data_IF_579042596028
#
_entry.id   IF_579042596028
#
_cell.length_a   1.000
_cell.length_b   1.000
_cell.length_c   1.000
_cell.angle_alpha   90.00
_cell.angle_beta   90.00
_cell.angle_gamma   90.00
#
_symmetry.space_group_name_H-M   'P 1'
#
loop_
_entity.id
_entity.type
_entity.pdbx_description
1 polymer ?
#
# COMPACT_ATOMS: atom_id res chain seq x y z
N UNK A 1 24.69 -14.94 -25.58
CA UNK A 1 23.73 -14.14 -24.94
C UNK A 1 23.65 -15.66 -23.20
N UNK A 2 24.43 -14.94 -22.58
CA UNK A 2 24.98 -15.80 -21.28
C UNK A 2 23.29 -15.67 -20.23
N UNK A 3 22.64 -16.66 -19.70
CA UNK A 3 21.44 -16.27 -19.05
C UNK A 3 22.30 -15.45 -17.86
N UNK A 4 21.49 -14.22 -17.99
CA UNK A 4 21.64 -13.44 -16.79
C UNK A 4 21.40 -14.37 -15.50
N UNK A 5 22.02 -14.38 -14.46
CA UNK A 5 22.54 -15.28 -13.15
C UNK A 5 20.82 -14.97 -12.56
N UNK A 6 19.73 -15.87 -12.29
CA UNK A 6 18.66 -15.53 -11.21
C UNK A 6 18.55 -14.51 -10.40
N UNK A 7 19.99 -14.93 -9.52
CA UNK A 7 19.85 -14.26 -8.42
C UNK A 7 20.08 -12.51 -8.90
N UNK A 8 20.84 -12.33 -9.93
CA UNK A 8 20.97 -10.89 -10.38
C UNK A 8 19.68 -10.04 -10.50
N UNK A 9 18.93 -11.15 -11.61
CA UNK A 9 17.68 -10.16 -11.87
C UNK A 9 16.80 -9.97 -10.61
N UNK A 10 16.63 -11.17 -9.38
CA UNK A 10 15.85 -11.03 -8.08
C UNK A 10 16.38 -9.63 -7.57
N UNK A 11 17.99 -9.37 -7.33
CA UNK A 11 18.76 -8.33 -6.72
C UNK A 11 18.11 -6.94 -7.71
N UNK A 12 17.61 -7.14 -9.08
CA UNK A 12 17.70 -5.65 -9.40
C UNK A 12 15.97 -5.63 -9.33
N UNK A 13 15.20 -6.22 -9.19
CA UNK A 13 13.66 -5.94 -8.76
C UNK A 13 14.28 -5.47 -7.58
N UNK A 14 14.31 -6.15 -6.61
CA UNK A 14 14.76 -5.68 -4.97
C UNK A 14 14.95 -4.42 -4.84
N UNK A 15 16.00 -3.63 -5.59
CA UNK A 15 17.09 -2.25 -5.87
C UNK A 15 15.84 -1.25 -6.29
N UNK A 16 15.11 -1.88 -7.39
CA UNK A 16 13.86 -0.81 -7.75
C UNK A 16 12.13 -0.66 -7.11
N UNK A 17 12.71 -1.46 -6.10
CA UNK A 17 11.60 -1.58 -5.01
C UNK A 17 11.60 -0.57 -4.15
N UNK A 18 13.42 -0.58 -3.52
CA UNK A 18 13.88 0.25 -2.56
C UNK A 18 14.09 1.88 -3.09
N UNK A 19 14.26 1.54 -4.63
CA UNK A 19 14.03 2.85 -5.08
C UNK A 19 12.59 3.87 -4.99
N UNK A 20 11.72 3.13 -4.88
CA UNK A 20 10.52 3.41 -4.82
C UNK A 20 10.01 4.06 -3.70
N UNK A 21 9.67 5.66 -4.11
CA UNK A 21 9.13 6.41 -2.67
C UNK A 21 8.68 5.75 -1.86
N UNK A 22 8.66 6.40 -0.22
CA UNK A 22 7.95 5.65 0.89
C UNK A 22 8.07 3.75 1.13
N UNK A 23 8.73 3.52 0.09
CA UNK A 23 9.04 1.66 -0.03
C UNK A 23 8.96 1.51 1.59
N UNK A 24 10.02 2.39 2.48
CA UNK A 24 10.23 1.69 3.62
C UNK A 24 9.03 1.60 4.71
N UNK A 25 7.99 2.16 4.52
CA UNK A 25 6.33 2.11 4.65
C UNK A 25 5.63 0.57 4.14
N UNK A 26 5.99 -0.04 3.41
CA UNK A 26 5.10 -0.76 2.83
C UNK A 26 5.16 -2.54 3.11
N UNK A 27 4.19 -3.11 3.51
CA UNK A 27 3.97 -4.13 4.31
C UNK A 27 5.28 -5.27 3.81
N UNK A 28 5.77 -5.51 2.42
CA UNK A 28 6.60 -6.27 1.80
C UNK A 28 8.21 -5.87 2.16
N UNK A 29 8.27 -4.83 2.98
CA UNK A 29 9.73 -4.35 2.92
C UNK A 29 10.89 -5.25 3.87
N UNK A 30 9.96 -5.60 4.97
CA UNK A 30 11.02 -6.81 5.53
C UNK A 30 11.59 -8.10 4.31
N UNK A 31 10.62 -8.70 3.62
CA UNK A 31 10.74 -9.86 3.43
C UNK A 31 11.54 -9.74 1.76
N UNK A 32 11.11 -8.76 1.62
CA UNK A 32 12.07 -7.83 -0.01
C UNK A 32 13.54 -7.60 0.29
N UNK A 33 13.73 -7.45 1.93
CA UNK A 33 15.35 -6.99 2.15
C UNK A 33 15.64 -8.58 2.54
N UNK A 34 14.39 -9.29 3.02
CA UNK A 34 15.83 -10.48 3.34
C UNK A 34 15.72 -11.53 2.32
N UNK A 35 14.97 -11.42 1.32
CA UNK A 35 14.94 -11.83 -0.53
C UNK A 35 16.57 -11.17 -0.97
N UNK A 36 16.68 -9.88 -0.71
CA UNK A 36 18.01 -9.17 -1.68
C UNK A 36 19.32 -9.42 -0.74
N UNK A 37 19.03 -10.04 0.06
CA UNK A 37 20.29 -10.69 1.08
C UNK A 37 20.54 -11.84 1.27
N UNK A 38 19.57 -12.76 0.78
CA UNK A 38 19.60 -14.20 0.04
C UNK A 38 20.24 -14.53 -1.27
N UNK A 39 19.99 -13.40 -1.56
CA UNK A 39 20.68 -13.34 -3.66
C UNK A 39 21.75 -12.75 -3.64
N UNK A 40 22.65 -12.28 -2.57
CA UNK A 40 23.84 -11.39 -2.41
C UNK A 40 24.31 -10.18 -2.23
N UNK A 41 23.16 -9.53 -2.15
CA UNK A 41 22.45 -8.00 -2.02
C UNK A 41 23.40 -7.32 -0.82
N UNK A 42 23.89 -6.23 -1.03
CA UNK A 42 24.80 -5.20 -0.23
C UNK A 42 23.99 -4.67 0.70
N UNK A 43 24.30 -5.08 1.97
CA UNK A 43 23.49 -3.91 3.10
C UNK A 43 23.56 -2.19 2.86
N UNK A 44 24.65 -1.81 2.47
CA UNK A 44 24.47 -0.11 2.53
C UNK A 44 23.88 0.25 1.45
N UNK A 45 23.87 -0.36 0.49
CA UNK A 45 22.87 0.20 -0.72
C UNK A 45 21.17 0.09 -0.58
N UNK A 46 20.70 -0.86 0.49
CA UNK A 46 19.64 -0.82 0.87
C UNK A 46 19.20 0.14 1.84
N UNK A 47 20.17 0.41 2.53
CA UNK A 47 19.88 1.51 3.74
C UNK A 47 20.01 2.67 3.34
N UNK A 48 20.92 3.02 2.01
CA UNK A 48 21.38 4.44 0.98
C UNK A 48 19.96 4.66 0.28
N UNK A 49 19.50 3.85 -0.02
CA UNK A 49 17.93 4.13 -1.03
C UNK A 49 17.01 4.14 -0.42
N UNK A 50 16.62 3.37 0.67
CA UNK A 50 15.14 3.57 1.51
C UNK A 50 15.57 4.40 2.25
N UNK A 51 16.23 5.24 3.07
CA UNK A 51 16.87 6.23 3.12
C UNK A 51 16.31 7.60 2.16
N UNK A 52 17.11 7.90 1.56
CA UNK A 52 17.18 8.76 -0.04
C UNK A 52 15.65 8.48 -0.46
N UNK A 53 15.04 7.32 -0.75
CA UNK A 53 13.87 7.40 -0.78
C UNK A 53 12.31 8.17 -0.30
N UNK A 54 12.65 7.90 1.38
CA UNK A 54 11.67 8.24 2.23
C UNK A 54 11.20 9.22 2.20
N UNK A 55 10.03 10.04 1.93
CA UNK A 55 9.50 11.28 2.01
C UNK A 55 8.64 11.47 3.39
N UNK A 56 8.31 10.39 4.29
CA UNK A 56 7.05 10.53 5.13
C UNK A 56 5.96 10.83 4.56
N UNK A 57 5.66 10.94 3.59
CA UNK A 57 4.12 11.38 3.01
C UNK A 57 2.99 10.51 3.82
N UNK A 58 2.94 9.77 4.58
CA UNK A 58 1.66 8.72 5.56
C UNK A 58 2.19 9.69 6.89
N UNK A 59 3.56 9.88 7.63
CA UNK A 59 3.46 11.00 8.82
C UNK A 59 3.31 12.12 8.71
N UNK A 60 3.28 13.03 7.32
CA UNK A 60 3.14 14.34 7.12
C UNK A 60 1.76 14.29 7.03
N UNK A 61 0.66 13.28 6.94
CA UNK A 61 -0.68 13.85 6.71
C UNK A 61 -1.22 13.26 8.19
N UNK A 62 -0.64 12.72 8.91
CA UNK A 62 -0.93 12.02 10.33
C UNK A 62 -0.36 13.53 10.73
N UNK A 63 0.61 13.99 11.42
CA UNK A 63 1.10 15.50 11.70
C UNK A 63 0.01 16.63 10.96
N UNK A 64 -0.52 16.68 10.03
CA UNK A 64 -1.55 17.52 9.58
C UNK A 64 -3.39 17.28 10.35
N UNK A 65 -3.43 16.30 10.57
CA UNK A 65 -3.98 15.45 11.06
C UNK A 65 -4.55 16.22 12.63
N UNK A 66 -3.50 15.89 13.35
CA UNK A 66 -3.04 16.17 14.36
C UNK A 66 -3.05 17.99 14.48
N UNK A 67 -2.60 18.66 13.39
CA UNK A 67 -2.58 20.08 13.49
C UNK A 67 -3.77 20.63 13.62
N UNK A 68 -5.31 19.93 12.50
CA UNK A 68 -6.36 20.29 12.41
C UNK A 68 -7.41 20.43 13.73
N UNK A 69 -6.98 19.16 15.26
CA UNK A 69 -7.20 18.77 15.77
C UNK A 69 -7.27 19.87 17.16
N UNK A 70 -5.54 20.43 16.89
CA UNK A 70 -5.48 21.63 17.53
C UNK A 70 -6.10 22.66 17.28
N UNK A 71 -6.09 23.31 15.94
CA UNK A 71 -6.78 24.39 15.49
C UNK A 71 -8.30 24.30 16.03
N UNK A 72 -8.76 23.12 16.45
CA UNK A 72 -9.97 23.35 16.97
C UNK A 72 -11.08 22.33 16.64
N UNK A 73 -10.61 21.67 15.11
CA UNK A 73 -11.53 20.97 14.41
C UNK A 73 -12.12 19.72 15.46
N UNK A 74 -13.00 18.83 15.34
CA UNK A 74 -13.26 17.50 16.47
C UNK A 74 -12.24 16.80 15.76
N UNK A 75 -12.14 16.06 16.34
CA UNK A 75 -11.20 14.61 16.15
C UNK A 75 -12.35 13.76 14.89
N UNK A 76 -13.11 14.00 15.48
CA UNK A 76 -14.46 12.81 14.56
C UNK A 76 -14.26 13.18 12.98
N UNK A 77 -14.76 14.57 13.36
CA UNK A 77 -14.41 15.40 11.77
C UNK A 77 -13.42 15.02 10.74
N UNK A 78 -12.55 15.28 11.73
CA UNK A 78 -10.56 14.83 10.76
C UNK A 78 -10.40 13.49 10.47
N UNK A 79 -11.22 12.63 11.10
CA UNK A 79 -11.30 10.82 10.54
C UNK A 79 -11.96 10.72 9.89
N UNK A 80 -13.19 12.08 9.66
CA UNK A 80 -14.52 12.13 8.42
C UNK A 80 -13.56 12.25 7.25
N UNK A 81 -13.33 13.01 7.37
CA UNK A 81 -12.25 14.25 6.30
C UNK A 81 -11.65 12.63 5.79
N UNK A 82 -10.78 12.56 6.72
CA UNK A 82 -9.55 11.55 5.95
C UNK A 82 -10.48 10.36 5.19
N UNK A 83 -11.26 9.44 5.87
CA UNK A 83 -12.07 8.59 5.57
C UNK A 83 -12.85 9.02 4.18
N UNK A 84 -13.28 9.77 3.85
CA UNK A 84 -14.20 10.35 2.81
C UNK A 84 -13.06 10.39 1.38
N UNK A 85 -12.21 11.20 2.02
CA UNK A 85 -10.85 11.12 0.82
C UNK A 85 -10.38 9.82 0.39
N UNK A 86 -10.52 9.16 1.04
CA UNK A 86 -10.09 7.62 0.69
C UNK A 86 -10.79 6.88 -0.16
N UNK A 87 -12.23 6.91 0.34
CA UNK A 87 -13.10 6.45 -0.60
C UNK A 87 -13.64 7.16 -1.89
N UNK A 88 -12.90 8.67 -2.04
CA UNK A 88 -12.87 9.00 -3.26
C UNK A 88 -11.57 8.36 -4.13
N UNK A 89 -10.48 8.54 -3.26
CA UNK A 89 -9.56 7.75 -4.33
C UNK A 89 -9.28 6.44 -4.98
N UNK A 90 -10.34 5.65 -3.87
CA UNK A 90 -10.46 4.38 -3.98
C UNK A 90 -11.00 4.17 -5.31
N UNK A 91 -12.44 4.92 -5.14
CA UNK A 91 -13.30 5.03 -6.01
C UNK A 91 -13.25 5.33 -7.68
N UNK A 92 -11.98 6.40 -7.60
CA UNK A 92 -11.31 6.96 -8.75
C UNK A 92 -10.57 6.03 -9.67
N UNK A 93 -9.47 5.32 -8.45
CA UNK A 93 -8.66 4.26 -8.66
C UNK A 93 -8.83 2.85 -8.98
N UNK A 94 -9.87 2.28 -8.65
CA UNK A 94 -10.09 1.08 -8.78
C UNK A 94 -10.17 0.45 -9.92
N UNK A 95 -9.49 -0.76 -9.93
CA UNK A 95 -9.40 -1.44 -11.06
C UNK A 95 -9.67 -3.14 -10.61
N UNK A 96 -11.04 -3.43 -11.36
CA UNK A 96 -11.65 -4.26 -11.13
C UNK A 96 -11.13 -5.75 -11.29
N UNK A 97 -10.18 -5.58 -12.12
CA UNK A 97 -8.89 -7.45 -12.86
C UNK A 97 -8.11 -7.41 -12.22
N UNK A 98 -7.44 -6.16 -11.11
CA UNK A 98 -6.64 -6.65 -10.31
C UNK A 98 -7.51 -7.25 -8.96
N UNK A 99 -8.65 -6.47 -8.52
CA UNK A 99 -9.42 -7.13 -7.44
C UNK A 99 -9.50 -8.82 -7.84
N UNK A 100 -9.93 -9.07 -8.74
CA UNK A 100 -10.56 -10.51 -9.22
C UNK A 100 -9.18 -11.23 -9.29
N UNK A 101 -8.14 -10.72 -9.65
CA UNK A 101 -6.67 -11.36 -9.12
C UNK A 101 -6.64 -11.92 -7.70
N UNK A 102 -6.92 -11.17 -6.67
CA UNK A 102 -6.76 -11.01 -5.66
C UNK A 102 -7.99 -12.31 -4.65
N UNK A 103 -8.83 -12.79 -5.32
CA UNK A 103 -9.95 -13.21 -5.07
C UNK A 103 -9.60 -14.56 -5.64
N UNK A 104 -9.04 -15.19 -6.78
CA UNK A 104 -8.03 -15.91 -7.30
C UNK A 104 -7.03 -16.45 -7.09
N UNK A 105 -6.16 -15.81 -6.04
CA UNK A 105 -5.04 -16.22 -5.59
C UNK A 105 -5.24 -16.96 -3.96
N UNK A 106 -6.54 -16.84 -3.73
CA UNK A 106 -6.13 -17.84 -2.32
C UNK A 106 -7.75 -17.50 -1.65
N UNK A 107 -8.89 -16.76 -2.04
CA UNK A 107 -9.97 -16.66 -1.68
C UNK A 107 -10.17 -15.10 -1.22
N UNK A 108 -11.29 -14.98 0.12
CA UNK A 108 -11.28 -13.79 0.37
C UNK A 108 -10.30 -13.70 1.51
N UNK A 109 -9.76 -12.27 1.47
CA UNK A 109 -8.68 -11.65 2.58
C UNK A 109 -9.61 -11.28 3.31
N UNK A 110 -8.78 -12.16 5.18
CA UNK A 110 -9.00 -11.50 6.28
C UNK A 110 -9.21 -9.80 6.49
N UNK A 111 -8.44 -9.17 5.70
CA UNK A 111 -8.87 -7.98 6.02
C UNK A 111 -9.73 -7.20 5.88
N UNK A 112 -10.07 -8.07 4.24
CA UNK A 112 -11.45 -7.29 3.52
C UNK A 112 -13.10 -7.44 3.93
N UNK A 113 -12.79 -8.59 5.60
CA UNK A 113 -13.65 -8.79 6.09
C UNK A 113 -13.63 -7.98 7.40
N UNK A 114 -12.51 -7.63 7.35
CA UNK A 114 -12.28 -6.18 8.99
C UNK A 114 -12.55 -5.09 8.42
N UNK A 115 -12.88 -4.77 7.26
CA UNK A 115 -13.11 -3.83 6.59
C UNK A 115 -14.53 -3.56 6.43
N UNK A 116 -15.20 -4.99 5.94
CA UNK A 116 -16.12 -4.80 5.88
C UNK A 116 -17.29 -4.77 7.05
N UNK A 117 -16.51 -4.67 8.53
CA UNK A 117 -17.72 -4.72 9.83
C UNK A 117 -17.52 -3.21 10.12
N UNK A 118 -16.89 -2.45 9.22
CA UNK A 118 -16.75 -0.67 9.47
C UNK A 118 -18.29 -0.38 8.62
N UNK A 119 -19.03 0.52 8.99
CA UNK A 119 -20.49 0.90 7.89
C UNK A 119 -19.92 1.70 6.90
N UNK A 120 -18.86 2.48 6.81
CA UNK A 120 -18.40 3.38 5.45
C UNK A 120 -17.97 2.81 4.35
N UNK A 121 -16.91 1.88 5.19
CA UNK A 121 -16.11 0.72 4.24
C UNK A 121 -17.03 -0.10 3.71
N UNK A 122 -18.19 -1.03 4.36
CA UNK A 122 -19.19 -1.37 3.96
C UNK A 122 -19.75 -1.24 2.70
N UNK A 123 -20.40 0.11 3.11
CA UNK A 123 -21.16 1.09 1.86
C UNK A 123 -20.70 1.10 0.59
N UNK A 124 -19.21 1.57 0.67
CA UNK A 124 -18.23 1.76 -0.52
C UNK A 124 -17.98 0.27 -1.12
N UNK A 125 -17.67 -0.84 -0.12
CA UNK A 125 -17.63 -2.25 -0.65
C UNK A 125 -18.84 -2.39 -2.12
N UNK A 126 -20.07 -2.10 -1.39
CA UNK A 126 -21.31 -2.21 -2.04
C UNK A 126 -21.66 -1.76 -3.25
N UNK A 127 -21.49 -0.12 -3.24
CA UNK A 127 -21.27 0.86 -4.77
C UNK A 127 -20.03 -0.20 -5.63
N UNK A 128 -19.22 -0.21 -5.21
CA UNK A 128 -18.08 -1.32 -6.24
C UNK A 128 -18.29 -2.00 -7.08
N UNK A 129 -19.32 -2.95 -6.00
CA UNK A 129 -19.33 -4.40 -6.03
C UNK A 129 -20.95 -4.12 -7.59
N UNK A 130 -21.68 -3.38 -6.90
CA UNK A 130 -22.68 -2.92 -7.96
C UNK A 130 -22.18 -2.02 -9.10
N UNK A 131 -21.34 -1.47 -9.27
CA UNK A 131 -20.69 -0.66 -10.02
C UNK A 131 -20.16 -1.24 -11.04
N UNK A 132 -19.71 -2.80 -10.43
CA UNK A 132 -18.98 -4.22 -11.55
C UNK A 132 -19.13 -5.47 -11.28
N UNK A 133 -20.07 -5.84 -11.53
CA UNK A 133 -21.11 -6.47 -11.08
C UNK A 133 -21.01 -8.14 -11.69
N UNK A 134 -19.45 -8.32 -12.59
CA UNK A 134 -18.85 -8.98 -13.21
C UNK A 134 -17.40 -9.27 -12.51
N UNK A 135 -17.29 -8.35 -11.10
CA UNK A 135 -16.03 -8.27 -10.81
C UNK A 135 -16.22 -8.91 -9.24
N UNK A 136 -15.54 -10.08 -9.06
CA UNK A 136 -16.13 -11.07 -8.17
C UNK A 136 -15.55 -12.65 -7.94
#
# INVERSE_FOLDING_TARGET
MEPENEDEQIQKQCVQLFSSTDFIMEPKVFDTIKDYFRHGGAPDQVIELLSENYMAIAQTATLMADWLILTGVEPVDVVNMIVQHLQTLIEKHFEPKKADSIFEAGGVPSWLTEMTEHMNWRQMIYKLAEAYPHCL
#
